data_IF_334794367696
#
_entry.id   IF_334794367696
#
_cell.length_a   1.000
_cell.length_b   1.000
_cell.length_c   1.000
_cell.angle_alpha   90.00
_cell.angle_beta   90.00
_cell.angle_gamma   90.00
#
_symmetry.space_group_name_H-M   'P 1'
#
loop_
_entity.id
_entity.type
_entity.pdbx_description
1 polymer ?
#
# COMPACT_ATOMS: atom_id res chain seq x y z
N UNK A 1 -4.10 -4.54 21.62
CA UNK A 1 -3.43 -4.59 20.27
C UNK A 1 -3.42 -3.92 19.67
N UNK A 2 -1.83 -3.49 19.21
CA UNK A 2 -1.32 -1.90 18.59
C UNK A 2 -1.66 -2.23 17.59
N UNK A 3 -2.73 -1.18 16.98
CA UNK A 3 -2.60 -1.31 15.46
C UNK A 3 -1.76 -0.53 14.42
N UNK A 4 -1.03 -0.71 13.58
CA UNK A 4 -0.11 0.18 12.98
C UNK A 4 -0.43 -0.06 11.28
N UNK A 5 -0.84 1.25 10.33
CA UNK A 5 -1.00 1.54 9.48
C UNK A 5 -0.21 2.51 8.47
N UNK A 6 0.13 2.76 7.09
CA UNK A 6 1.17 3.50 6.86
C UNK A 6 0.13 4.93 6.63
N UNK A 7 1.20 6.11 7.53
CA UNK A 7 1.15 7.46 7.63
C UNK A 7 0.96 8.13 6.23
N UNK A 8 -0.24 9.10 5.70
CA UNK A 8 -0.15 9.36 4.35
C UNK A 8 0.37 10.70 4.72
N UNK A 9 1.67 10.85 5.45
CA UNK A 9 2.36 12.60 5.19
C UNK A 9 3.61 12.21 5.03
N UNK A 10 3.67 12.20 3.78
CA UNK A 10 5.44 12.83 3.10
C UNK A 10 5.77 11.67 2.05
N UNK A 11 6.17 12.29 0.69
CA UNK A 11 6.60 11.45 -0.52
C UNK A 11 7.70 10.82 0.17
N UNK A 12 7.19 9.35 0.41
CA UNK A 12 8.42 8.06 0.83
C UNK A 12 8.90 7.61 -0.14
N UNK A 13 9.50 7.84 -1.30
CA UNK A 13 10.34 6.47 -1.61
C UNK A 13 11.28 5.86 -0.59
N UNK A 14 10.72 5.57 0.67
CA UNK A 14 11.63 4.64 1.30
C UNK A 14 10.27 3.98 2.52
N UNK A 15 10.71 2.67 3.00
CA UNK A 15 10.20 1.83 3.71
C UNK A 15 10.25 2.24 5.36
N UNK A 16 9.35 1.78 6.09
CA UNK A 16 9.29 2.41 7.65
C UNK A 16 9.60 0.59 8.09
N UNK A 17 10.11 0.74 9.36
CA UNK A 17 10.11 -0.98 10.20
C UNK A 17 9.86 -0.22 11.60
N UNK A 18 8.86 -1.26 11.61
CA UNK A 18 8.31 -1.53 13.11
C UNK A 18 9.30 -2.62 13.87
N UNK A 19 9.77 -2.15 15.23
CA UNK A 19 10.10 -3.31 16.15
C UNK A 19 9.04 -3.88 16.95
N UNK A 20 8.70 -5.30 16.67
CA UNK A 20 7.74 -5.84 17.62
C UNK A 20 7.97 -6.22 18.68
N UNK A 21 9.68 -6.53 19.86
CA UNK A 21 9.69 -6.74 21.03
C UNK A 21 9.67 -6.16 21.65
N UNK A 22 9.17 -5.14 21.71
CA UNK A 22 8.66 -4.24 22.90
C UNK A 22 6.57 -3.86 22.61
N UNK A 23 5.77 -4.03 23.08
CA UNK A 23 4.88 -3.65 23.17
C UNK A 23 3.19 -5.06 23.23
N UNK A 24 3.46 -5.92 23.34
CA UNK A 24 2.20 -6.73 23.00
C UNK A 24 1.60 -7.50 22.03
N UNK A 25 0.74 -7.70 21.65
CA UNK A 25 0.51 -8.64 20.27
C UNK A 25 0.00 -7.17 19.23
N UNK A 26 0.30 -7.58 18.23
CA UNK A 26 -0.24 -6.38 17.15
C UNK A 26 -0.57 -7.01 16.15
N UNK A 27 -1.72 -5.77 15.65
CA UNK A 27 -2.22 -6.13 14.72
C UNK A 27 -1.92 -4.92 13.05
N UNK A 28 -1.15 -6.01 12.09
CA UNK A 28 -0.52 -5.30 11.33
C UNK A 28 -1.49 -5.12 10.05
N UNK A 29 -1.44 -3.97 9.35
CA UNK A 29 -2.51 -3.80 7.81
C UNK A 29 -1.52 -3.41 6.96
N UNK A 30 -0.83 -5.03 6.16
CA UNK A 30 -0.14 -3.98 5.23
C UNK A 30 -0.42 -3.12 4.27
N UNK A 31 -1.42 -2.84 3.86
CA UNK A 31 -1.85 -1.65 2.92
C UNK A 31 -2.11 -2.96 2.15
N UNK A 32 -2.07 -2.03 0.15
CA UNK A 32 -3.17 -2.91 -0.85
C UNK A 32 -1.70 -2.26 -1.81
N UNK A 33 -1.59 -3.77 -2.41
CA UNK A 33 -0.78 -3.74 -3.45
C UNK A 33 -1.31 -3.08 -4.83
N UNK A 34 -1.98 -3.77 -5.32
CA UNK A 34 -3.17 -3.27 -6.29
C UNK A 34 -3.82 -2.22 -6.74
N UNK A 35 -4.89 -1.41 -5.66
CA UNK A 35 -5.71 -0.79 -5.54
C UNK A 35 -5.79 -0.09 -3.89
N UNK A 36 -4.45 0.77 -3.58
CA UNK A 36 -5.15 1.29 -2.18
C UNK A 36 -6.18 2.57 -2.31
N UNK A 37 -6.13 2.61 -1.07
CA UNK A 37 -7.64 3.38 -0.83
C UNK A 37 -7.21 4.29 0.58
N UNK A 38 -6.16 4.81 0.85
CA UNK A 38 -5.37 5.83 1.64
C UNK A 38 -5.29 6.87 1.15
N UNK A 39 -5.33 7.32 -0.04
CA UNK A 39 -5.01 8.79 -0.97
C UNK A 39 -3.87 9.04 -1.67
N UNK A 40 -3.13 7.32 -1.28
CA UNK A 40 -1.46 7.00 -2.36
C UNK A 40 -1.93 6.24 -3.24
N UNK A 41 -1.18 6.43 -4.26
CA UNK A 41 -1.27 5.62 -5.57
C UNK A 41 -0.19 4.64 -5.21
N UNK A 42 0.21 4.12 -4.38
CA UNK A 42 1.45 3.60 -4.68
C UNK A 42 1.18 2.16 -3.83
N UNK A 43 1.73 1.10 -4.56
CA UNK A 43 1.73 -0.11 -3.85
C UNK A 43 2.26 -0.32 -2.78
N UNK A 44 1.43 -0.94 -1.97
CA UNK A 44 1.92 -1.28 -0.50
C UNK A 44 2.21 -2.76 -0.10
N UNK A 45 3.11 -3.19 0.73
CA UNK A 45 3.19 -4.51 1.21
C UNK A 45 4.25 -4.16 2.10
N UNK A 46 3.97 -5.62 3.44
CA UNK A 46 4.99 -5.35 3.85
C UNK A 46 6.09 -6.63 4.23
N UNK A 47 7.44 -6.91 5.04
CA UNK A 47 8.44 -7.59 5.45
C UNK A 47 8.00 -7.98 6.26
N UNK A 48 7.87 -8.98 6.99
CA UNK A 48 7.79 -9.60 8.25
C UNK A 48 8.82 -10.58 8.14
N UNK A 49 10.21 -9.77 9.22
CA UNK A 49 11.51 -10.90 9.24
C UNK A 49 11.63 -10.99 10.75
N UNK A 50 11.47 -12.15 11.40
CA UNK A 50 11.46 -12.37 12.83
C UNK A 50 10.44 -11.47 14.17
N UNK A 51 11.04 -10.60 14.69
CA UNK A 51 10.10 -9.66 15.71
C UNK A 51 10.27 -8.28 14.74
N UNK A 52 10.53 -7.89 13.81
CA UNK A 52 10.33 -6.82 12.33
C UNK A 52 9.18 -6.90 11.56
N UNK A 53 8.90 -5.72 11.24
CA UNK A 53 8.02 -5.71 10.04
C UNK A 53 8.30 -4.31 8.92
N UNK A 54 8.99 -4.90 7.77
CA UNK A 54 9.37 -3.29 7.00
C UNK A 54 8.28 -3.20 6.22
N UNK A 55 7.50 -1.85 6.20
CA UNK A 55 6.77 -1.83 5.01
C UNK A 55 7.54 -1.49 4.14
N UNK A 56 6.61 -1.33 2.87
CA UNK A 56 7.55 -1.11 1.38
C UNK A 56 6.14 -0.38 0.51
N UNK A 57 6.26 0.80 -0.01
CA UNK A 57 5.78 1.29 -0.54
C UNK A 57 6.56 1.77 -2.01
N UNK A 58 5.64 1.05 -2.92
CA UNK A 58 6.73 0.95 -4.74
C UNK A 58 5.65 1.73 -5.70
N UNK A 59 6.40 2.47 -6.38
CA UNK A 59 5.89 3.05 -7.54
C UNK A 59 5.73 1.93 -8.80
N UNK A 60 4.51 2.31 -9.17
CA UNK A 60 4.35 1.22 -10.41
C UNK A 60 3.70 2.05 -11.86
N UNK A 61 3.84 1.26 -13.12
CA UNK A 61 3.09 1.77 -14.20
C UNK A 61 1.20 2.06 -13.71
N UNK A 62 1.14 2.78 -13.48
CA UNK A 62 -0.37 3.47 -13.38
C UNK A 62 -1.25 3.40 -14.63
N UNK A 63 -0.71 3.76 -15.75
CA UNK A 63 -0.95 4.34 -17.00
C UNK A 63 -1.27 3.05 -17.84
N UNK A 64 -0.19 1.64 -17.57
CA UNK A 64 -0.15 0.29 -18.18
C UNK A 64 -1.68 -0.44 -16.98
N UNK A 65 -1.55 -0.41 -15.97
CA UNK A 65 -2.36 -0.49 -15.34
C UNK A 65 -3.82 -0.44 -15.55
N UNK A 66 -4.26 1.02 -15.58
CA UNK A 66 -5.30 2.13 -16.04
C UNK A 66 -5.72 0.98 -17.68
N UNK A 67 -4.67 1.05 -18.70
CA UNK A 67 -5.13 0.53 -19.63
C UNK A 67 -5.25 -1.06 -19.86
N UNK A 68 -4.95 -1.46 -19.10
CA UNK A 68 -5.47 -3.44 -19.41
C UNK A 68 -6.97 -3.18 -18.54
N UNK A 69 -7.33 -2.87 -17.38
CA UNK A 69 -8.79 -2.43 -16.97
C UNK A 69 -9.60 -1.64 -18.14
N UNK A 70 -9.58 -1.10 -18.56
CA UNK A 70 -10.45 -0.48 -19.80
C UNK A 70 -10.38 -1.52 -21.06
N UNK A 71 -9.38 -1.79 -21.13
CA UNK A 71 -9.10 -3.15 -22.52
C UNK A 71 -10.16 -4.15 -21.91
N UNK A 72 -10.49 -4.70 -20.39
CA UNK A 72 -10.67 -5.76 -20.37
C UNK A 72 -12.59 -5.05 -20.27
N UNK A 73 -12.89 -4.37 -20.92
CA UNK A 73 -14.38 -3.35 -20.61
C UNK A 73 -14.80 -3.52 -19.31
N UNK A 74 -14.04 -2.71 -18.45
CA UNK A 74 -14.38 -2.67 -17.08
C UNK A 74 -14.86 -1.21 -16.88
N UNK A 75 -15.69 -0.94 -15.64
CA UNK A 75 -16.13 0.47 -15.54
C UNK A 75 -14.89 1.41 -15.42
N UNK A 76 -14.83 2.28 -15.70
CA UNK A 76 -14.01 3.41 -16.09
C UNK A 76 -13.17 3.58 -14.62
N UNK A 77 -14.43 4.31 -13.81
CA UNK A 77 -14.05 4.66 -12.40
C UNK A 77 -13.13 3.69 -11.62
N UNK A 78 -12.92 2.21 -12.37
CA UNK A 78 -11.97 1.60 -11.71
C UNK A 78 -10.43 1.10 -12.03
N UNK A 79 -10.18 1.91 -12.97
CA UNK A 79 -9.31 2.55 -13.87
C UNK A 79 -8.69 4.15 -13.24
N UNK A 80 -9.50 4.56 -13.29
CA UNK A 80 -9.25 6.03 -12.67
C UNK A 80 -8.55 6.41 -11.27
N UNK A 81 -9.54 5.75 -10.68
CA UNK A 81 -9.27 5.44 -9.35
C UNK A 81 -7.88 5.30 -8.62
N UNK A 82 -7.09 4.27 -9.65
CA UNK A 82 -5.80 4.28 -8.90
C UNK A 82 -4.99 4.93 -9.22
N UNK A 83 -5.33 6.02 -10.20
CA UNK A 83 -4.11 7.18 -9.62
C UNK A 83 -4.28 8.42 -8.67
N UNK A 84 -5.62 7.79 -8.06
CA UNK A 84 -6.02 8.46 -6.79
C UNK A 84 -5.84 7.71 -5.62
N UNK A 85 -5.49 6.88 -5.52
CA UNK A 85 -5.72 5.65 -4.26
C UNK A 85 -7.07 5.76 -3.89
N UNK A 86 -8.09 5.39 -4.33
CA UNK A 86 -9.99 5.13 -3.88
C UNK A 86 -9.99 4.31 -4.15
#
# INVERSE_FOLDING_TARGET
VKAVAPSTNGAMSGGHTLDLRSGGPYLVNPGSVGQPRDGDAFASYVIADGESVLYRFVEYDIQKAQAKIRAAGLPDMLADRLALGR
#
